data_IF_553025177609
#
_entry.id   IF_553025177609
#
_cell.length_a   1.000
_cell.length_b   1.000
_cell.length_c   1.000
_cell.angle_alpha   90.00
_cell.angle_beta   90.00
_cell.angle_gamma   90.00
#
_symmetry.space_group_name_H-M   'P 1'
#
loop_
_entity.id
_entity.type
_entity.pdbx_description
1 polymer ?
#
# COMPACT_ATOMS: atom_id res chain seq x y z
N UNK A 1 -60.99 6.39 64.23
CA UNK A 1 -60.20 6.17 65.39
C UNK A 1 -58.98 5.95 64.94
N UNK A 2 -57.51 7.45 65.69
CA UNK A 2 -56.53 7.83 65.15
C UNK A 2 -55.40 6.46 64.77
N UNK A 3 -55.10 6.05 63.80
CA UNK A 3 -54.07 4.68 63.51
C UNK A 3 -52.80 5.30 63.81
N UNK A 4 -52.28 4.85 64.90
CA UNK A 4 -50.82 5.24 65.58
C UNK A 4 -49.90 4.44 65.53
N UNK A 5 -50.28 2.98 65.01
CA UNK A 5 -48.94 2.07 65.44
C UNK A 5 -49.04 1.44 64.10
N UNK A 6 -47.71 1.06 64.16
CA UNK A 6 -47.54 -0.03 62.44
C UNK A 6 -46.78 -1.48 63.23
N UNK A 7 -47.39 -2.44 62.75
CA UNK A 7 -46.67 -3.60 62.47
C UNK A 7 -45.56 -4.03 61.76
N UNK A 8 -44.44 -4.16 61.88
CA UNK A 8 -43.43 -4.73 61.22
C UNK A 8 -43.49 -5.63 60.41
N UNK A 9 -43.85 -7.48 61.37
CA UNK A 9 -44.30 -8.16 60.96
C UNK A 9 -45.10 -8.63 60.00
N UNK A 10 -46.37 -7.89 60.29
CA UNK A 10 -47.62 -8.17 59.12
C UNK A 10 -47.20 -7.03 58.00
N UNK A 11 -46.31 -5.88 58.19
CA UNK A 11 -45.87 -4.56 57.32
C UNK A 11 -47.20 -4.15 56.95
N UNK A 12 -48.11 -3.51 57.81
CA UNK A 12 -49.08 -2.72 58.13
C UNK A 12 -49.50 -2.00 59.23
N UNK A 13 -49.86 -0.96 58.89
CA UNK A 13 -51.22 0.01 60.15
C UNK A 13 -51.74 -0.84 60.35
N UNK A 14 -51.86 -0.73 62.24
CA UNK A 14 -53.19 -1.06 63.16
C UNK A 14 -53.90 -0.12 63.70
N UNK A 15 -54.79 -0.67 64.07
CA UNK A 15 -55.83 0.14 65.44
C UNK A 15 -55.25 -0.15 66.52
N UNK A 16 -55.02 0.81 67.71
CA UNK A 16 -55.29 -0.05 68.75
C UNK A 16 -55.84 -1.20 69.37
N UNK A 17 -57.17 -1.04 69.03
CA UNK A 17 -57.86 -2.44 69.12
C UNK A 17 -56.74 -3.53 68.88
N UNK A 18 -56.38 -3.62 67.30
CA UNK A 18 -56.12 -4.56 66.53
C UNK A 18 -54.33 -5.22 66.91
N UNK A 19 -53.64 -3.44 67.83
CA UNK A 19 -52.40 -4.07 67.88
C UNK A 19 -52.44 -4.78 69.61
N UNK A 20 -53.50 -4.32 70.59
CA UNK A 20 -53.46 -4.85 71.46
C UNK A 20 -53.91 -6.49 71.70
N UNK A 21 -54.81 -7.18 70.53
CA UNK A 21 -55.11 -8.40 70.30
C UNK A 21 -54.16 -9.15 69.94
N UNK A 22 -52.98 -8.49 69.11
CA UNK A 22 -52.06 -9.56 68.37
C UNK A 22 -51.00 -9.66 69.42
N UNK A 23 -50.44 -10.39 70.24
CA UNK A 23 -49.93 -10.46 71.57
C UNK A 23 -48.04 -11.40 70.95
N UNK A 24 -48.50 -12.07 69.96
CA UNK A 24 -47.74 -12.90 69.55
C UNK A 24 -45.99 -11.33 69.10
N UNK A 25 -46.77 -10.41 67.83
CA UNK A 25 -45.98 -9.15 67.38
C UNK A 25 -45.63 -8.45 68.49
N UNK A 26 -46.76 -8.41 69.65
CA UNK A 26 -46.30 -7.38 70.78
C UNK A 26 -45.36 -8.06 71.77
N UNK A 27 -44.69 -9.11 71.84
CA UNK A 27 -43.87 -9.96 72.71
C UNK A 27 -42.68 -9.78 71.91
N UNK A 28 -42.75 -9.63 70.38
CA UNK A 28 -41.55 -9.93 69.75
C UNK A 28 -41.11 -8.26 69.37
N UNK A 29 -41.76 -7.10 69.85
CA UNK A 29 -41.25 -5.98 69.71
C UNK A 29 -41.60 -5.16 67.92
N UNK A 30 -42.07 -6.28 67.71
CA UNK A 30 -42.41 -5.43 66.09
C UNK A 30 -42.94 -4.27 65.59
N UNK A 31 -44.04 -3.51 66.48
CA UNK A 31 -44.55 -2.31 67.33
C UNK A 31 -43.90 -1.05 66.49
N UNK A 32 -44.04 -0.08 66.47
CA UNK A 32 -43.31 0.64 66.12
C UNK A 32 -44.60 1.89 65.76
N UNK A 33 -44.42 3.21 66.27
CA UNK A 33 -45.20 4.69 65.80
C UNK A 33 -45.16 4.89 64.77
N UNK A 34 -46.38 4.84 63.81
CA UNK A 34 -46.48 5.33 62.51
C UNK A 34 -45.91 6.12 61.48
N UNK A 35 -46.05 7.08 62.57
CA UNK A 35 -44.88 8.14 61.92
C UNK A 35 -43.80 8.14 61.74
N UNK A 36 -42.97 7.79 62.77
CA UNK A 36 -41.86 7.10 62.54
C UNK A 36 -40.99 6.21 61.92
N UNK A 37 -42.03 5.78 61.42
CA UNK A 37 -42.24 3.94 60.37
C UNK A 37 -42.25 4.78 58.94
N UNK A 38 -43.19 6.11 58.72
CA UNK A 38 -43.39 6.53 57.87
C UNK A 38 -41.87 7.21 57.61
N UNK A 39 -41.27 8.04 58.17
CA UNK A 39 -40.13 8.79 57.96
C UNK A 39 -39.39 8.14 57.77
N UNK A 40 -38.70 6.59 58.65
CA UNK A 40 -37.64 6.14 57.99
C UNK A 40 -37.78 5.28 56.56
N UNK A 41 -38.82 5.25 56.57
CA UNK A 41 -39.15 4.58 55.23
C UNK A 41 -38.95 5.63 53.68
N UNK A 42 -39.51 6.76 54.18
CA UNK A 42 -39.00 8.07 53.19
C UNK A 42 -37.41 8.38 53.42
N UNK A 43 -36.70 8.01 54.36
CA UNK A 43 -35.29 8.48 54.33
C UNK A 43 -34.33 7.33 53.58
N UNK A 44 -35.41 5.84 53.85
CA UNK A 44 -34.54 4.86 52.58
C UNK A 44 -34.85 5.21 51.67
N UNK A 45 -35.76 5.67 50.99
CA UNK A 45 -36.06 6.04 50.03
C UNK A 45 -35.54 6.85 49.14
N UNK A 46 -35.43 8.09 49.79
CA UNK A 46 -34.51 9.38 49.63
C UNK A 46 -33.15 8.80 49.26
N UNK A 47 -32.53 7.53 50.44
CA UNK A 47 -31.12 7.45 50.08
C UNK A 47 -31.26 6.51 48.69
N UNK A 48 -31.66 5.80 48.44
CA UNK A 48 -31.81 5.08 47.41
C UNK A 48 -32.19 5.44 46.19
N UNK A 49 -33.10 6.44 46.10
CA UNK A 49 -33.11 7.49 45.03
C UNK A 49 -31.84 8.33 44.52
N UNK A 50 -31.01 9.31 46.05
CA UNK A 50 -29.39 9.51 45.73
C UNK A 50 -28.69 8.57 45.28
N UNK A 51 -28.63 7.24 45.26
CA UNK A 51 -27.77 6.72 45.23
C UNK A 51 -27.91 6.05 43.29
N UNK A 52 -29.28 5.66 43.18
CA UNK A 52 -30.00 5.40 41.95
C UNK A 52 -29.02 6.74 40.81
N UNK A 53 -29.25 7.96 41.42
CA UNK A 53 -28.70 9.66 40.52
C UNK A 53 -27.44 9.49 40.00
N UNK A 54 -26.85 8.97 40.96
CA UNK A 54 -25.50 9.06 41.10
C UNK A 54 -24.96 7.83 40.20
N UNK A 55 -25.42 6.53 40.54
CA UNK A 55 -25.14 5.51 39.66
C UNK A 55 -25.48 5.72 38.26
N UNK A 56 -26.73 6.72 37.95
CA UNK A 56 -26.81 6.87 36.64
C UNK A 56 -26.28 7.98 35.72
N UNK A 57 -25.70 9.22 36.57
CA UNK A 57 -24.69 9.65 36.80
C UNK A 57 -23.47 8.56 35.75
N UNK A 58 -23.02 7.84 36.74
CA UNK A 58 -22.15 7.21 36.58
C UNK A 58 -21.86 6.26 35.14
N UNK A 59 -23.22 5.83 34.72
CA UNK A 59 -23.41 5.25 33.41
C UNK A 59 -23.32 6.47 32.36
N UNK A 60 -23.97 7.23 32.57
CA UNK A 60 -24.41 8.26 31.24
C UNK A 60 -22.57 8.40 30.99
N UNK A 61 -21.88 8.98 32.27
CA UNK A 61 -20.43 9.13 31.55
C UNK A 61 -19.68 8.07 30.45
N UNK A 62 -19.92 6.81 31.14
CA UNK A 62 -19.43 5.62 30.98
C UNK A 62 -19.81 5.53 29.66
N UNK A 63 -21.11 5.51 29.19
CA UNK A 63 -21.66 5.38 27.91
C UNK A 63 -21.17 6.64 27.06
N UNK A 64 -21.10 7.59 27.38
CA UNK A 64 -20.33 8.96 26.46
C UNK A 64 -18.89 8.17 26.29
N UNK A 65 -17.91 8.12 27.23
CA UNK A 65 -17.19 7.53 26.62
C UNK A 65 -17.02 6.37 25.74
N UNK A 66 -17.48 5.62 26.26
CA UNK A 66 -17.66 3.91 25.15
C UNK A 66 -18.12 4.51 23.56
N UNK A 67 -19.08 5.69 23.83
CA UNK A 67 -19.61 6.31 22.27
C UNK A 67 -18.94 7.00 21.73
N UNK A 68 -17.78 7.45 22.46
CA UNK A 68 -16.87 8.34 21.78
C UNK A 68 -15.30 7.60 20.86
N UNK A 69 -15.39 6.66 22.38
CA UNK A 69 -14.42 5.65 21.87
C UNK A 69 -14.42 4.99 20.20
N UNK A 70 -15.73 4.53 20.32
CA UNK A 70 -16.74 3.78 18.84
C UNK A 70 -16.05 4.52 17.82
N UNK A 71 -16.71 5.92 17.97
CA UNK A 71 -16.43 6.80 16.97
C UNK A 71 -14.88 7.20 16.57
N UNK A 72 -14.37 7.35 17.40
CA UNK A 72 -12.55 7.84 17.33
C UNK A 72 -12.14 6.21 16.42
N UNK A 73 -12.41 4.94 17.06
CA UNK A 73 -12.18 3.65 16.32
C UNK A 73 -12.45 3.77 14.52
N UNK A 74 -14.05 4.14 14.81
CA UNK A 74 -14.43 4.59 12.66
C UNK A 74 -13.47 5.46 12.29
N UNK A 75 -13.12 6.45 12.34
CA UNK A 75 -12.11 7.83 12.05
C UNK A 75 -10.81 6.68 11.51
N UNK A 76 -9.96 6.60 12.90
CA UNK A 76 -8.69 5.58 12.75
C UNK A 76 -9.16 4.69 11.77
N UNK A 77 -10.28 3.85 11.79
CA UNK A 77 -10.25 2.97 10.22
C UNK A 77 -9.80 3.77 9.29
N UNK A 78 -11.43 4.49 8.49
CA UNK A 78 -11.27 5.55 7.39
C UNK A 78 -10.04 5.71 7.25
N UNK A 79 -9.25 6.55 7.74
CA UNK A 79 -8.03 7.39 7.87
C UNK A 79 -6.91 6.38 7.62
N UNK A 80 -6.87 5.12 7.81
CA UNK A 80 -5.76 4.39 7.88
C UNK A 80 -6.35 3.56 6.52
N UNK A 81 -7.35 3.02 5.91
CA UNK A 81 -8.11 2.69 4.49
C UNK A 81 -7.73 3.52 3.68
N UNK A 82 -7.87 4.82 4.25
CA UNK A 82 -7.35 6.09 2.84
C UNK A 82 -5.77 6.19 2.68
N UNK A 83 -4.80 6.02 3.50
CA UNK A 83 -3.69 5.99 3.59
C UNK A 83 -2.95 4.96 2.67
N UNK A 84 -3.40 3.95 2.92
CA UNK A 84 -3.28 2.38 2.62
C UNK A 84 -3.37 2.56 0.95
N UNK A 85 -4.65 3.53 0.63
CA UNK A 85 -5.50 2.93 -0.86
C UNK A 85 -4.36 4.37 -1.55
N UNK A 86 -4.21 5.60 -1.08
CA UNK A 86 -3.22 6.47 -1.57
C UNK A 86 -1.92 5.93 -1.61
N UNK A 87 -1.37 5.32 -0.64
CA UNK A 87 0.39 4.47 -0.87
C UNK A 87 0.47 3.79 -1.96
N UNK A 88 -0.60 3.00 -1.81
CA UNK A 88 -0.75 1.81 -3.33
C UNK A 88 -1.20 2.63 -4.78
N UNK A 89 -1.36 3.63 -4.54
CA UNK A 89 -1.78 4.99 -5.59
C UNK A 89 -0.26 4.76 -6.43
N UNK A 90 0.17 5.72 -5.46
CA UNK A 90 1.33 6.48 -5.41
C UNK A 90 2.37 5.59 -5.98
N UNK A 91 2.57 4.41 -5.18
CA UNK A 91 3.11 2.81 -5.55
C UNK A 91 3.19 2.47 -7.33
N UNK A 92 1.72 2.25 -7.35
CA UNK A 92 1.21 2.08 -9.07
C UNK A 92 1.61 2.96 -9.71
N UNK A 93 1.23 3.96 -9.47
CA UNK A 93 1.77 5.27 -10.85
C UNK A 93 3.38 4.97 -10.79
N UNK A 94 3.98 5.07 -9.73
CA UNK A 94 5.76 5.01 -10.12
C UNK A 94 6.52 3.98 -10.47
N UNK A 95 5.36 2.63 -10.62
CA UNK A 95 5.75 1.56 -10.96
C UNK A 95 5.65 1.46 -12.71
N UNK A 96 4.47 2.64 -13.24
CA UNK A 96 4.35 2.70 -14.27
C UNK A 96 5.08 3.45 -14.98
N UNK A 97 5.40 4.65 -14.27
CA UNK A 97 6.43 5.77 -14.96
C UNK A 97 7.70 5.30 -15.12
N UNK A 98 8.02 4.08 -14.54
CA UNK A 98 9.74 3.02 -14.56
C UNK A 98 8.87 2.65 -15.54
N UNK A 99 7.86 1.61 -16.04
CA UNK A 99 7.12 0.99 -17.35
C UNK A 99 7.73 1.54 -18.44
N UNK A 100 7.00 2.89 -18.28
CA UNK A 100 7.47 3.74 -19.61
C UNK A 100 8.61 3.80 -20.27
N UNK A 101 9.55 4.90 -18.70
CA UNK A 101 11.00 4.94 -19.48
C UNK A 101 11.86 4.09 -20.12
N UNK A 102 11.19 2.60 -19.27
CA UNK A 102 12.13 1.35 -19.91
C UNK A 102 11.88 1.07 -21.53
N UNK A 103 10.36 1.20 -21.51
CA UNK A 103 9.36 1.21 -23.48
C UNK A 103 10.08 2.35 -24.17
N UNK A 104 10.48 3.76 -23.26
CA UNK A 104 11.39 4.17 -24.56
C UNK A 104 12.19 4.43 -24.86
N UNK A 105 13.30 3.60 -23.45
CA UNK A 105 15.22 3.45 -23.99
C UNK A 105 14.75 1.77 -25.17
N UNK A 106 13.79 0.87 -25.38
CA UNK A 106 13.57 -0.07 -26.35
C UNK A 106 13.68 0.64 -27.55
N UNK A 107 12.84 1.73 -27.62
CA UNK A 107 12.05 2.32 -28.86
C UNK A 107 13.62 3.27 -29.30
N UNK A 108 13.95 3.79 -28.59
CA UNK A 108 15.18 4.84 -28.58
C UNK A 108 16.51 3.90 -28.98
N UNK A 109 16.51 2.46 -28.91
CA UNK A 109 17.73 1.79 -29.33
C UNK A 109 17.15 1.08 -30.50
N UNK A 110 16.27 1.03 -30.53
CA UNK A 110 15.68 0.25 -32.05
C UNK A 110 15.97 0.99 -32.99
N UNK A 111 15.46 2.65 -32.86
CA UNK A 111 15.36 3.78 -33.79
C UNK A 111 16.53 3.69 -34.09
N UNK A 112 18.09 4.09 -33.06
CA UNK A 112 19.54 4.04 -33.65
C UNK A 112 19.38 2.83 -34.36
N UNK A 113 19.35 1.69 -34.16
CA UNK A 113 20.09 0.79 -34.63
C UNK A 113 19.38 0.64 -36.06
N UNK A 114 17.76 0.55 -36.39
CA UNK A 114 17.20 0.80 -37.98
C UNK A 114 17.80 2.07 -38.62
N UNK A 115 18.47 3.07 -37.89
CA UNK A 115 19.44 3.77 -39.00
C UNK A 115 20.15 4.28 -38.86
N UNK A 116 21.08 3.80 -38.16
CA UNK A 116 22.29 2.77 -38.69
C UNK A 116 22.72 1.84 -39.77
N UNK A 117 21.85 0.95 -39.60
CA UNK A 117 21.15 -0.14 -40.52
C UNK A 117 21.07 0.27 -41.91
N UNK A 118 20.30 1.72 -42.28
CA UNK A 118 19.95 2.37 -43.40
C UNK A 118 20.82 2.75 -44.17
N UNK A 119 22.01 3.44 -43.33
CA UNK A 119 23.43 4.31 -43.50
C UNK A 119 24.19 3.25 -43.90
N UNK A 120 24.26 2.11 -43.09
CA UNK A 120 25.51 0.53 -43.85
C UNK A 120 24.50 0.08 -45.30
N UNK A 121 23.33 -0.07 -45.36
CA UNK A 121 22.69 -0.29 -46.62
C UNK A 121 22.59 0.36 -47.98
N UNK A 122 22.67 1.83 -47.47
CA UNK A 122 22.72 3.01 -48.52
C UNK A 122 24.32 3.17 -49.51
N UNK A 123 25.38 3.32 -48.25
CA UNK A 123 26.94 2.55 -48.56
C UNK A 123 27.31 1.47 -49.24
N UNK A 124 26.59 0.40 -49.05
CA UNK A 124 26.55 -0.89 -50.04
C UNK A 124 26.18 -1.24 -50.81
N UNK A 125 24.72 -0.47 -51.21
CA UNK A 125 24.00 -0.39 -52.70
C UNK A 125 24.71 0.33 -53.47
N UNK A 126 25.48 1.74 -52.92
CA UNK A 126 26.48 2.54 -53.82
C UNK A 126 27.55 1.85 -54.57
N UNK A 127 28.76 0.87 -53.37
CA UNK A 127 29.81 0.27 -53.57
C UNK A 127 28.94 -0.51 -54.63
N UNK A 128 28.18 -1.75 -54.67
CA UNK A 128 27.61 -2.48 -55.57
C UNK A 128 26.65 -2.13 -57.12
N UNK A 129 26.32 -0.63 -56.68
CA UNK A 129 26.55 -0.39 -58.04
C UNK A 129 27.55 0.42 -58.98
N UNK A 130 28.66 1.08 -58.31
CA UNK A 130 29.76 0.99 -58.66
C UNK A 130 30.39 -0.12 -59.36
N UNK A 131 30.54 -1.36 -58.70
CA UNK A 131 30.70 -2.30 -58.87
C UNK A 131 29.88 -3.22 -60.62
N UNK A 132 28.82 -2.87 -60.85
CA UNK A 132 27.95 -3.51 -61.62
C UNK A 132 28.68 -2.41 -63.01
N UNK A 133 28.76 -0.87 -62.71
CA UNK A 133 29.11 -0.15 -63.95
C UNK A 133 30.86 -0.36 -64.23
N UNK A 134 31.73 -0.42 -63.08
CA UNK A 134 32.67 -1.59 -63.47
C UNK A 134 32.77 -2.58 -64.44
N UNK A 135 32.12 -3.33 -64.08
CA UNK A 135 31.50 -4.71 -65.05
C UNK A 135 31.39 -3.85 -66.30
N UNK A 136 30.08 -3.39 -66.59
CA UNK A 136 29.58 -3.45 -67.64
C UNK A 136 30.55 -2.26 -68.86
N UNK A 137 31.13 -1.64 -68.25
CA UNK A 137 32.16 -0.80 -68.57
C UNK A 137 33.41 -1.73 -69.38
N UNK A 138 33.76 -2.34 -68.54
CA UNK A 138 34.89 -3.70 -68.98
C UNK A 138 34.37 -4.29 -70.57
N UNK A 139 33.26 -4.78 -69.90
CA UNK A 139 32.13 -5.53 -70.76
C UNK A 139 32.11 -4.93 -72.70
N UNK A 140 31.50 -3.40 -72.32
CA UNK A 140 31.45 -2.88 -72.86
C UNK A 140 32.61 -2.38 -74.22
N UNK A 141 33.75 -1.99 -73.31
CA UNK A 141 35.09 -1.77 -73.99
C UNK A 141 35.29 -3.04 -74.67
N UNK A 142 35.58 -4.25 -74.11
CA UNK A 142 35.80 -5.61 -74.97
C UNK A 142 35.00 -6.04 -76.17
N UNK A 143 34.05 -5.20 -76.39
CA UNK A 143 32.71 -5.59 -77.52
C UNK A 143 32.76 -4.32 -78.72
N UNK A 144 33.04 -3.20 -77.93
CA UNK A 144 33.08 -2.03 -78.47
C UNK A 144 34.29 -1.06 -79.14
N UNK A 145 34.84 -0.93 -78.37
CA UNK A 145 36.18 -0.07 -78.35
C UNK A 145 37.20 -0.54 -79.36
N UNK A 146 38.13 0.61 -79.56
CA UNK A 146 39.45 0.22 -81.05
C UNK A 146 40.46 -0.09 -79.99
N UNK A 147 41.25 -0.45 -80.26
CA UNK A 147 42.45 -1.27 -79.98
C UNK A 147 43.22 0.46 -79.11
N UNK A 148 42.89 1.46 -79.92
CA UNK A 148 43.70 2.69 -79.18
C UNK A 148 43.14 3.26 -78.22
N UNK A 149 41.70 2.87 -78.07
CA UNK A 149 40.72 3.36 -77.03
C UNK A 149 41.21 2.70 -75.72
N UNK A 150 41.48 0.97 -76.23
CA UNK A 150 41.73 -0.01 -74.91
C UNK A 150 42.91 0.54 -74.28
N UNK A 151 44.31 0.72 -75.30
CA UNK A 151 45.50 1.22 -74.44
C UNK A 151 45.68 2.76 -73.82
N UNK A 152 44.65 3.59 -74.24
CA UNK A 152 44.12 5.02 -73.77
C UNK A 152 43.83 4.98 -72.77
N UNK A 153 42.61 4.31 -72.60
CA UNK A 153 42.03 3.90 -71.25
C UNK A 153 42.13 2.73 -70.52
N UNK A 154 43.23 2.09 -70.75
CA UNK A 154 43.40 0.65 -69.26
C UNK A 154 44.01 1.05 -68.21
N UNK A 155 45.35 2.09 -68.30
CA UNK A 155 45.70 2.41 -67.39
C UNK A 155 44.54 2.59 -66.18
N UNK A 156 43.68 3.72 -66.54
CA UNK A 156 42.53 4.81 -65.22
C UNK A 156 41.76 3.38 -65.58
N UNK A 157 41.19 2.59 -65.80
CA UNK A 157 40.00 1.49 -65.61
C UNK A 157 40.86 0.55 -64.82
N UNK A 158 42.22 0.16 -64.99
CA UNK A 158 42.56 -1.04 -64.30
C UNK A 158 42.59 -0.36 -62.69
N UNK A 159 43.55 0.60 -62.81
CA UNK A 159 43.89 1.37 -61.43
C UNK A 159 42.24 1.58 -60.60
N UNK A 160 41.43 2.28 -60.99
CA UNK A 160 39.81 2.08 -60.77
C UNK A 160 38.90 0.84 -60.41
N UNK A 161 39.39 -0.31 -61.10
CA UNK A 161 39.05 -1.44 -60.41
C UNK A 161 39.90 -1.97 -59.73
N UNK A 162 40.91 -1.59 -59.59
CA UNK A 162 41.75 -1.98 -58.66
C UNK A 162 41.49 -1.71 -57.08
N UNK A 163 40.99 -0.22 -57.09
CA UNK A 163 40.89 0.53 -56.41
C UNK A 163 39.58 -0.45 -55.52
N UNK A 164 38.39 -0.22 -56.46
CA UNK A 164 37.33 -1.09 -55.78
C UNK A 164 37.14 -2.45 -55.33
N UNK A 165 37.94 -3.04 -55.69
CA UNK A 165 38.70 -4.16 -55.29
C UNK A 165 38.82 -4.53 -53.64
N UNK A 166 39.52 -3.38 -53.64
CA UNK A 166 40.30 -3.11 -52.16
C UNK A 166 39.22 -2.74 -51.69
N UNK A 167 38.04 -2.07 -51.92
CA UNK A 167 37.13 -1.10 -50.97
C UNK A 167 36.31 -2.61 -49.85
N UNK A 168 36.56 -2.02 -48.53
CA UNK A 168 36.15 -3.18 -47.69
C UNK A 168 34.80 -2.91 -47.29
N UNK A 169 34.19 -3.82 -48.06
CA UNK A 169 32.40 -3.69 -47.79
C UNK A 169 32.74 -3.98 -45.95
N UNK A 170 32.04 -3.12 -45.44
CA UNK A 170 31.88 -3.47 -43.47
C UNK A 170 31.29 -4.22 -43.17
N UNK A 171 31.48 -6.07 -44.19
CA UNK A 171 30.47 -7.37 -44.23
C UNK A 171 30.59 -7.47 -42.95
N UNK A 172 31.36 -7.68 -41.61
CA UNK A 172 31.57 -7.58 -40.43
C UNK A 172 30.73 -6.52 -39.80
N UNK A 173 30.14 -5.68 -39.87
CA UNK A 173 28.83 -4.95 -39.50
C UNK A 173 27.65 -4.83 -39.69
N UNK A 174 27.59 -6.17 -40.51
CA UNK A 174 26.17 -6.53 -40.82
C UNK A 174 25.72 -7.59 -39.70
N UNK A 175 26.42 -7.91 -38.44
CA UNK A 175 26.06 -8.57 -36.95
C UNK A 175 25.31 -6.81 -36.88
N UNK A 176 24.38 -6.30 -37.47
CA UNK A 176 23.65 -5.82 -36.53
C UNK A 176 23.71 -5.77 -35.48
N UNK A 177 24.37 -5.68 -34.01
CA UNK A 177 23.95 -6.44 -32.73
C UNK A 177 22.35 -6.02 -32.83
N UNK A 178 21.26 -7.33 -32.79
CA UNK A 178 20.51 -7.43 -32.17
C UNK A 178 20.92 -6.93 -30.82
N UNK A 179 20.36 -5.43 -30.78
CA UNK A 179 20.93 -4.31 -29.75
C UNK A 179 20.36 -5.60 -28.36
N UNK A 180 21.05 -6.57 -27.65
CA UNK A 180 20.89 -7.28 -26.78
C UNK A 180 19.79 -6.38 -25.68
N UNK A 181 18.35 -5.76 -25.78
CA UNK A 181 18.23 -5.28 -24.91
C UNK A 181 18.24 -5.92 -23.37
N UNK A 182 19.34 -6.69 -23.11
CA UNK A 182 19.87 -7.27 -21.70
C UNK A 182 20.39 -5.50 -21.04
N UNK A 183 20.53 -4.38 -21.46
CA UNK A 183 20.58 -3.60 -20.39
C UNK A 183 18.95 -3.40 -19.88
N UNK A 184 18.39 -3.23 -20.53
CA UNK A 184 16.67 -2.86 -20.51
C UNK A 184 16.10 -4.25 -19.55
N UNK A 185 16.51 -5.07 -20.24
CA UNK A 185 16.00 -6.67 -19.49
C UNK A 185 17.11 -6.41 -18.01
N UNK A 186 17.84 -6.09 -17.88
CA UNK A 186 18.18 -5.87 -16.47
C UNK A 186 18.07 -5.20 -15.41
N UNK A 187 17.85 -3.62 -15.97
CA UNK A 187 17.13 -2.86 -15.03
C UNK A 187 15.40 -3.03 -14.81
N UNK A 188 14.90 -4.03 -15.63
CA UNK A 188 13.91 -4.29 -15.51
C UNK A 188 13.53 -5.34 -14.60
N UNK A 189 14.47 -6.35 -14.24
CA UNK A 189 14.55 -7.21 -13.35
C UNK A 189 15.22 -6.84 -12.07
N UNK A 190 16.37 -5.72 -12.17
CA UNK A 190 16.39 -4.94 -10.90
C UNK A 190 14.85 -4.33 -10.32
N UNK A 191 14.08 -3.57 -11.05
CA UNK A 191 12.56 -3.03 -10.86
C UNK A 191 12.54 -4.30 -10.29
N UNK A 192 11.82 -5.02 -10.69
CA UNK A 192 11.27 -6.24 -10.41
C UNK A 192 11.59 -6.50 -8.96
N UNK A 193 12.91 -6.95 -8.70
CA UNK A 193 13.57 -7.45 -7.71
C UNK A 193 13.71 -6.33 -6.24
N UNK A 194 13.39 -5.12 -6.85
CA UNK A 194 13.16 -4.20 -5.61
C UNK A 194 11.43 -3.95 -5.37
N UNK A 195 10.66 -4.13 -6.43
CA UNK A 195 9.34 -4.14 -6.10
C UNK A 195 8.64 -5.70 -5.00
N UNK A 196 9.55 -6.30 -5.53
CA UNK A 196 9.05 -7.32 -4.90
C UNK A 196 9.64 -7.89 -3.00
N UNK A 197 10.73 -6.95 -2.69
CA UNK A 197 11.37 -6.67 -1.88
C UNK A 197 12.59 -7.93 -1.74
N UNK A 198 13.07 -8.43 -2.76
CA UNK A 198 13.76 -9.64 -2.84
C UNK A 198 15.54 -9.09 -2.71
N UNK A 199 15.39 -7.51 -3.03
CA UNK A 199 16.70 -6.88 -2.48
C UNK A 199 16.96 -7.09 -0.92
N UNK A 200 16.36 -7.17 0.04
CA UNK A 200 16.35 -6.93 1.25
C UNK A 200 16.92 -8.32 2.45
N UNK A 201 18.18 -8.57 1.86
CA UNK A 201 19.27 -9.22 2.37
C UNK A 201 20.44 -8.33 3.15
N UNK A 202 20.04 -7.95 4.31
CA UNK A 202 20.81 -7.07 4.92
C UNK A 202 20.25 -5.61 5.51
N UNK A 203 19.20 -5.35 6.37
CA UNK A 203 19.15 -4.47 7.21
C UNK A 203 18.99 -4.66 8.49
N UNK A 204 19.59 -5.31 9.32
CA UNK A 204 20.07 -5.20 11.11
C UNK A 204 20.46 -3.95 10.80
N UNK A 205 19.16 -3.03 11.48
CA UNK A 205 19.20 -1.82 12.40
C UNK A 205 19.71 -2.42 13.89
N UNK A 206 20.67 -1.75 14.18
CA UNK A 206 21.21 -1.33 15.08
C UNK A 206 20.65 -0.24 16.05
N UNK A 207 19.80 -0.45 16.40
CA UNK A 207 19.50 0.68 17.54
C UNK A 207 20.26 1.14 18.27
N UNK A 208 22.09 1.65 18.25
CA UNK A 208 22.18 1.77 19.60
C UNK A 208 21.49 3.59 19.98
N UNK A 209 21.97 3.98 21.03
CA UNK A 209 21.45 5.19 21.84
C UNK A 209 20.56 6.23 22.18
N UNK A 210 20.33 4.94 23.84
CA UNK A 210 19.66 5.79 24.94
C UNK A 210 19.15 7.64 24.48
N UNK A 211 17.85 7.79 25.17
CA UNK A 211 17.59 8.87 25.93
C UNK A 211 15.99 8.61 26.92
N UNK A 212 16.27 8.49 28.10
CA UNK A 212 14.95 8.36 28.91
C UNK A 212 14.36 9.56 28.52
N UNK A 213 12.92 9.07 29.33
CA UNK A 213 11.70 9.65 30.01
C UNK A 213 10.93 9.14 30.26
N UNK A 214 10.09 8.71 31.62
CA UNK A 214 9.50 7.89 32.19
C UNK A 214 8.10 8.21 31.83
N UNK A 215 6.73 7.38 31.53
CA UNK A 215 5.79 7.29 31.21
C UNK A 215 5.03 5.35 31.27
N UNK A 216 4.48 5.42 32.77
CA UNK A 216 3.62 4.60 33.16
C UNK A 216 3.45 3.12 31.56
N UNK A 217 3.74 1.76 32.27
CA UNK A 217 2.93 1.02 31.79
C UNK A 217 1.76 0.46 32.28
N UNK A 218 0.80 0.48 31.31
CA UNK A 218 -0.71 0.03 31.60
C UNK A 218 -0.64 -1.01 30.57
N UNK A 219 -0.25 -2.52 31.15
CA UNK A 219 -0.40 -3.75 29.95
C UNK A 219 -1.39 -4.17 30.09
N UNK A 220 -1.86 -3.89 28.83
CA UNK A 220 -3.19 -4.17 28.59
C UNK A 220 -3.44 -5.99 28.06
N UNK A 221 -3.07 -6.70 29.01
CA UNK A 221 -3.48 -7.92 28.72
C UNK A 221 -5.26 -7.95 28.09
N UNK A 222 -5.03 -8.50 27.17
CA UNK A 222 -6.15 -8.75 26.64
C UNK A 222 -6.64 -10.20 26.87
N UNK A 223 -7.64 -9.74 27.93
CA UNK A 223 -8.32 -11.58 28.31
C UNK A 223 -9.20 -12.22 27.20
N UNK A 224 -8.98 -13.08 26.85
CA UNK A 224 -9.91 -13.83 25.74
C UNK A 224 -10.96 -14.22 25.94
N UNK A 225 -12.07 -13.68 26.37
CA UNK A 225 -13.12 -14.14 26.70
C UNK A 225 -14.00 -15.15 25.39
N UNK A 226 -13.56 -16.39 25.76
CA UNK A 226 -13.91 -18.04 25.43
C UNK A 226 -15.62 -17.57 25.80
N UNK A 227 -16.16 -17.52 24.57
CA UNK A 227 -17.75 -17.65 24.58
C UNK A 227 -18.26 -19.28 24.52
N UNK A 228 -18.49 -20.45 25.48
CA UNK A 228 -18.76 -21.55 25.23
C UNK A 228 -20.69 -21.42 25.99
N UNK A 229 -20.88 -22.32 25.00
CA UNK A 229 -22.71 -22.02 24.62
C UNK A 229 -23.21 -22.59 25.83
#
# INVERSE_FOLDING_TARGET
QVISIYCRGCRKPLCCCCALLDGEHYNAKLYSDIRVEIENRKEELSRLKEELVEKKRSYESSHHNVHEQLKNLKKVQSETRELIQKKVEEMVQWIQQKGEKLMEKVDQQLCQGQEEAKKKLVCTEQILKRMEAGEQLVEKMGLFASDQEVIDMHPFIKESLERLKKEKLPVSSFRIPVENFDEVQGELQALLKRVKGEDACGCTVTTSGSHSSMVNSVSWIWMDVEVES
#
